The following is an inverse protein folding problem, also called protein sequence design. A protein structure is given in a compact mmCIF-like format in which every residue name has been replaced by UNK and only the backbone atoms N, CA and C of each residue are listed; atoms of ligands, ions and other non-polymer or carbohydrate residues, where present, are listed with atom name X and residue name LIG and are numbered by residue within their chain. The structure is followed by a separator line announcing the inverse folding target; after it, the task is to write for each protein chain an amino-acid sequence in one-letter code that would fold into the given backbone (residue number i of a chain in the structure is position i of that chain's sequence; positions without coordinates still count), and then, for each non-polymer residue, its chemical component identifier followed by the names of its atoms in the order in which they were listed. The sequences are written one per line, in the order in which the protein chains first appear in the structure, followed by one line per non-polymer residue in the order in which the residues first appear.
data_IF_213360530380
#
_entry.id   IF_213360530380
#
_cell.length_a   1.000
_cell.length_b   1.000
_cell.length_c   1.000
_cell.angle_alpha   90.00
_cell.angle_beta   90.00
_cell.angle_gamma   90.00
#
_symmetry.space_group_name_H-M   'P 1'
#
loop_
_entity.id
_entity.type
_entity.pdbx_description
1 polymer ?
#
# COMPACT_ATOMS: atom_id res chain seq x y z
N UNK A 1 -16.10 -7.47 -23.54
CA UNK A 1 -16.59 -7.98 -21.70
C UNK A 1 -15.19 -7.40 -21.15
N UNK A 2 -15.24 -6.53 -19.61
CA UNK A 2 -13.90 -6.96 -19.44
C UNK A 2 -13.71 -8.53 -18.45
N UNK A 3 -12.68 -9.03 -18.76
CA UNK A 3 -11.96 -10.38 -18.38
C UNK A 3 -11.90 -9.96 -16.99
N UNK A 4 -12.54 -10.13 -16.05
CA UNK A 4 -11.98 -10.28 -14.38
C UNK A 4 -11.19 -10.67 -14.12
N UNK A 5 -10.43 -11.41 -14.51
CA UNK A 5 -8.97 -11.41 -14.19
C UNK A 5 -7.90 -10.62 -14.64
N UNK A 6 -8.32 -9.34 -15.37
CA UNK A 6 -7.67 -8.25 -15.64
C UNK A 6 -7.69 -7.18 -15.19
N UNK A 7 -9.11 -7.30 -14.25
CA UNK A 7 -9.41 -6.01 -13.36
C UNK A 7 -8.38 -6.18 -11.96
N UNK A 8 -7.60 -5.39 -12.03
CA UNK A 8 -6.87 -5.05 -11.30
C UNK A 8 -6.97 -4.16 -9.87
N UNK A 9 -7.16 -4.21 -8.75
CA UNK A 9 -7.22 -3.24 -7.21
C UNK A 9 -5.81 -2.85 -7.21
N UNK A 10 -6.33 -1.46 -7.24
CA UNK A 10 -5.24 -0.70 -6.59
C UNK A 10 -5.18 -0.56 -5.27
N UNK A 11 -5.94 -0.58 -4.40
CA UNK A 11 -5.96 -0.73 -2.72
C UNK A 11 -5.20 -2.03 -2.28
N UNK A 12 -5.61 -3.01 -2.89
CA UNK A 12 -5.01 -4.22 -2.18
C UNK A 12 -3.82 -5.42 -3.01
N UNK A 13 -3.77 -4.73 -4.25
CA UNK A 13 -2.74 -5.09 -5.31
C UNK A 13 -3.42 -6.56 -6.05
N UNK A 14 -4.37 -6.38 -5.44
CA UNK A 14 -4.94 -8.23 -5.88
C UNK A 14 -5.74 -8.02 -7.25
N UNK A 15 -6.11 -9.14 -8.17
CA UNK A 15 -6.82 -8.67 -9.32
C UNK A 15 -8.35 -9.48 -9.06
N UNK A 16 -9.17 -9.70 -10.17
CA UNK A 16 -10.29 -10.01 -10.36
C UNK A 16 -11.46 -9.08 -9.65
N UNK A 17 -11.74 -8.24 -9.26
CA UNK A 17 -12.00 -6.79 -8.34
C UNK A 17 -11.86 -5.58 -9.08
N UNK A 18 -12.99 -4.55 -9.19
CA UNK A 18 -12.26 -3.32 -9.04
C UNK A 18 -12.04 -2.69 -7.69
N UNK A 19 -11.34 -1.48 -7.25
CA UNK A 19 -11.31 -0.96 -5.77
C UNK A 19 -12.29 -0.52 -4.74
N UNK A 20 -13.40 -0.44 -5.65
CA UNK A 20 -14.50 -0.02 -5.15
C UNK A 20 -15.34 -1.70 -4.10
N UNK A 21 -15.08 -2.62 -4.78
CA UNK A 21 -15.48 -3.75 -4.19
C UNK A 21 -14.53 -4.47 -3.43
N UNK A 22 -13.54 -4.03 -2.97
CA UNK A 22 -12.38 -4.56 -2.31
C UNK A 22 -12.51 -4.39 -0.91
N UNK A 23 -12.88 -6.04 -0.45
CA UNK A 23 -12.91 -5.91 1.23
C UNK A 23 -11.36 -5.64 1.80
N UNK A 24 -10.72 -6.10 1.47
CA UNK A 24 -9.33 -5.58 2.06
C UNK A 24 -9.16 -4.50 3.29
N UNK A 25 -9.49 -4.57 4.28
CA UNK A 25 -9.29 -3.45 4.72
C UNK A 25 -7.93 -2.70 4.35
N UNK A 26 -8.06 -1.23 4.47
CA UNK A 26 -7.10 -0.39 3.79
C UNK A 26 -6.42 -0.57 4.77
N UNK A 27 -4.66 -0.47 4.75
CA UNK A 27 -3.89 -0.67 5.70
C UNK A 27 -4.09 0.99 6.74
N UNK A 28 -4.54 0.75 7.77
CA UNK A 28 -4.72 1.93 8.70
C UNK A 28 -3.64 2.60 8.64
N UNK A 29 -3.17 4.12 8.62
CA UNK A 29 -2.49 4.45 8.66
C UNK A 29 -2.52 5.39 9.61
N UNK A 30 -2.16 4.56 11.12
CA UNK A 30 -2.71 5.09 12.02
C UNK A 30 -1.22 5.92 12.66
N UNK A 31 -0.82 6.27 14.04
CA UNK A 31 0.30 6.90 13.99
C UNK A 31 1.10 5.92 14.41
N UNK A 32 1.22 4.57 15.20
CA UNK A 32 2.51 4.07 15.29
C UNK A 32 2.72 3.64 13.39
N UNK A 33 1.72 3.31 12.61
CA UNK A 33 2.51 3.38 11.05
C UNK A 33 3.25 4.53 10.53
N UNK A 34 2.69 5.26 11.13
CA UNK A 34 3.63 6.44 10.06
C UNK A 34 4.61 6.85 11.15
N UNK A 35 4.81 6.93 12.42
CA UNK A 35 6.12 6.71 13.20
C UNK A 35 6.84 5.56 12.36
N UNK A 36 6.64 4.99 12.34
CA UNK A 36 7.67 3.50 11.66
C UNK A 36 8.02 3.62 10.42
N UNK A 37 7.38 4.44 10.15
CA UNK A 37 7.90 4.87 8.18
C UNK A 37 8.87 5.98 8.06
N UNK A 38 8.52 6.87 9.31
CA UNK A 38 9.47 7.83 9.67
C UNK A 38 10.84 7.58 9.79
N UNK A 39 10.84 6.67 10.72
CA UNK A 39 11.95 6.18 11.77
C UNK A 39 12.66 5.18 9.94
N UNK A 40 12.23 4.65 9.12
CA UNK A 40 12.61 4.32 8.16
C UNK A 40 13.35 4.88 7.05
N UNK A 41 12.83 6.41 7.00
CA UNK A 41 13.19 6.95 5.95
C UNK A 41 14.11 7.65 6.57
N UNK A 42 14.24 8.17 7.91
CA UNK A 42 15.52 8.84 8.62
C UNK A 42 16.67 7.76 8.75
N UNK A 43 16.87 6.74 8.63
CA UNK A 43 17.83 5.77 8.57
C UNK A 43 18.02 5.52 6.83
N UNK A 44 17.32 5.46 5.58
CA UNK A 44 17.53 5.02 4.87
C UNK A 44 18.70 7.07 4.30
N UNK A 45 18.12 8.06 4.60
CA UNK A 45 18.98 9.19 4.90
C UNK A 45 20.16 8.98 5.41
N UNK A 46 20.15 8.73 6.40
CA UNK A 46 21.66 8.56 7.22
C UNK A 46 22.83 7.85 6.61
N UNK A 47 22.01 6.59 5.66
CA UNK A 47 22.95 5.85 4.72
C UNK A 47 23.62 6.19 3.37
N UNK A 48 22.23 7.00 3.26
CA UNK A 48 23.12 7.60 1.63
C UNK A 48 23.91 9.06 2.07
N UNK A 49 23.86 9.40 3.23
CA UNK A 49 24.86 10.44 3.80
C UNK A 49 26.21 9.94 3.94
N UNK A 50 26.54 8.62 3.98
CA UNK A 50 27.78 7.99 4.73
C UNK A 50 28.20 7.40 2.62
#
# INVERSE_FOLDING_TARGET
GHNGNQIRCYNCRGVGHFARDCTVRPRRRDAAYLQTQLLIAQKEEARIQL
#
